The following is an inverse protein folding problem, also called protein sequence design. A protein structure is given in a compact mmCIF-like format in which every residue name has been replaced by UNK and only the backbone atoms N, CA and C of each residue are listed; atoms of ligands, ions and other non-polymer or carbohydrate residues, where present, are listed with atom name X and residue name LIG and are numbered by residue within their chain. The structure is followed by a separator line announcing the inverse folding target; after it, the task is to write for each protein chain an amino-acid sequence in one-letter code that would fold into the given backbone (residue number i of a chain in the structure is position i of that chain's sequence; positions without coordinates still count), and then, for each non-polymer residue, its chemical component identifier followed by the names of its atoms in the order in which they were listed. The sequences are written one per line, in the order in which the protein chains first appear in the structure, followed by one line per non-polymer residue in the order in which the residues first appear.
data_IF_949356654821
#
_entry.id   IF_949356654821
#
_cell.length_a   1.000
_cell.length_b   1.000
_cell.length_c   1.000
_cell.angle_alpha   90.00
_cell.angle_beta   90.00
_cell.angle_gamma   90.00
#
_symmetry.space_group_name_H-M   'P 1'
#
loop_
_entity.id
_entity.type
_entity.pdbx_description
1 polymer ?
#
# COMPACT_ATOMS: atom_id res chain seq x y z
N UNK A 1 0.16 -4.55 -17.89
CA UNK A 1 0.95 -3.16 -18.21
C UNK A 1 2.20 -2.47 -17.22
N UNK A 2 2.13 -1.13 -17.30
CA UNK A 2 3.59 -0.95 -16.71
C UNK A 2 3.15 0.48 -15.47
N UNK A 3 2.70 0.29 -14.18
CA UNK A 3 2.59 1.15 -13.31
C UNK A 3 3.11 2.44 -13.52
N UNK A 4 2.94 3.59 -14.05
CA UNK A 4 3.78 4.63 -14.17
C UNK A 4 4.18 5.51 -13.36
N UNK A 5 5.18 6.18 -13.55
CA UNK A 5 5.81 6.76 -12.10
C UNK A 5 4.88 7.95 -11.82
N UNK A 6 5.12 8.57 -10.57
CA UNK A 6 4.01 9.72 -10.17
C UNK A 6 5.03 10.58 -10.88
N UNK A 7 3.76 11.39 -12.09
CA UNK A 7 4.64 12.98 -12.32
C UNK A 7 4.03 14.34 -11.54
N UNK A 8 3.57 13.83 -10.25
CA UNK A 8 2.84 15.01 -9.47
C UNK A 8 4.20 14.77 -7.97
N UNK A 9 4.74 15.72 -7.22
CA UNK A 9 5.20 15.96 -6.00
C UNK A 9 4.29 15.90 -5.08
N UNK A 10 4.70 14.93 -3.96
CA UNK A 10 3.65 14.17 -2.80
C UNK A 10 2.66 14.96 -2.23
N UNK A 11 3.10 16.76 -2.11
CA UNK A 11 1.90 17.25 -1.48
C UNK A 11 1.12 17.66 -2.89
N UNK A 12 1.05 17.79 -3.78
CA UNK A 12 0.36 17.59 -4.71
C UNK A 12 -1.41 17.44 -4.73
N UNK A 13 -2.51 18.00 -4.49
CA UNK A 13 -3.96 17.65 -4.25
C UNK A 13 -4.01 16.29 -5.12
N UNK A 14 -4.23 16.30 -6.54
CA UNK A 14 -4.13 15.45 -7.59
C UNK A 14 -3.40 14.54 -7.75
N UNK A 15 -2.45 14.40 -6.82
CA UNK A 15 -1.59 12.86 -6.70
C UNK A 15 -2.49 11.62 -6.62
N UNK A 16 -3.30 11.85 -5.49
CA UNK A 16 -3.76 10.41 -5.22
C UNK A 16 -4.49 10.05 -6.35
N UNK A 17 -5.51 10.84 -7.48
CA UNK A 17 -6.15 10.67 -8.35
C UNK A 17 -5.26 9.64 -9.48
N UNK A 18 -3.81 10.86 -9.67
CA UNK A 18 -3.00 9.71 -10.69
C UNK A 18 -2.34 8.93 -10.00
N UNK A 19 -2.51 8.26 -8.98
CA UNK A 19 -2.25 7.12 -8.51
C UNK A 19 -3.16 5.75 -8.67
N UNK A 20 -4.35 6.40 -8.30
CA UNK A 20 -5.37 5.50 -8.48
C UNK A 20 -5.09 5.15 -10.41
N UNK A 21 -5.63 6.21 -11.26
CA UNK A 21 -5.59 6.08 -12.42
C UNK A 21 -4.12 5.08 -13.28
N UNK A 22 -2.75 4.91 -12.67
CA UNK A 22 -1.74 4.34 -12.61
C UNK A 22 -1.71 2.99 -12.10
N UNK A 23 -3.15 2.61 -11.13
CA UNK A 23 -2.97 1.42 -10.87
C UNK A 23 -4.48 0.66 -11.04
N UNK A 24 -5.27 1.60 -11.38
CA UNK A 24 -6.93 0.93 -11.90
C UNK A 24 -6.86 -0.70 -12.79
N UNK A 25 -6.48 -0.41 -13.82
CA UNK A 25 -5.95 -1.09 -14.77
C UNK A 25 -5.21 -2.42 -14.74
N UNK A 26 -3.96 -2.37 -13.67
CA UNK A 26 -3.79 -4.07 -13.08
C UNK A 26 -4.41 -4.45 -11.98
N UNK A 27 -5.79 -3.45 -11.27
CA UNK A 27 -6.54 -4.28 -10.40
C UNK A 27 -7.25 -4.78 -11.73
N UNK A 28 -8.22 -4.04 -12.44
CA UNK A 28 -9.10 -4.91 -13.20
C UNK A 28 -8.70 -5.96 -13.76
N UNK A 29 -7.19 -6.00 -14.27
CA UNK A 29 -7.06 -7.42 -14.81
C UNK A 29 -6.82 -8.18 -14.08
N UNK A 30 -6.20 -7.78 -12.77
CA UNK A 30 -6.20 -8.75 -11.35
C UNK A 30 -7.33 -9.82 -11.35
N UNK A 31 -8.80 -8.80 -10.95
CA UNK A 31 -10.23 -9.28 -10.70
C UNK A 31 -10.51 -9.77 -12.12
N UNK A 32 -10.17 -9.78 -13.28
CA UNK A 32 -10.18 -10.66 -14.26
C UNK A 32 -9.68 -11.98 -14.45
N UNK A 33 -8.65 -12.10 -13.97
CA UNK A 33 -7.70 -13.21 -13.68
C UNK A 33 -8.49 -13.90 -12.71
N UNK A 34 -8.66 -13.61 -11.69
CA UNK A 34 -9.56 -14.74 -10.15
C UNK A 34 -10.54 -14.83 -10.88
N UNK A 35 -11.43 -14.01 -11.37
CA UNK A 35 -12.88 -14.37 -12.65
C UNK A 35 -12.73 -15.75 -13.33
N UNK A 36 -11.63 -15.67 -14.06
CA UNK A 36 -11.14 -16.46 -15.16
C UNK A 36 -10.87 -18.24 -14.79
N UNK A 37 -10.25 -17.70 -12.80
CA UNK A 37 -9.76 -18.96 -12.46
C UNK A 37 -11.05 -19.52 -11.38
N UNK A 38 -12.05 -19.25 -11.68
CA UNK A 38 -13.52 -19.92 -11.03
C UNK A 38 -14.09 -19.25 -9.47
N UNK A 39 -13.18 -17.84 -9.39
CA UNK A 39 -13.73 -17.16 -7.94
C UNK A 39 -15.06 -16.19 -8.56
N UNK A 40 -15.85 -16.08 -7.64
CA UNK A 40 -17.19 -15.04 -7.81
C UNK A 40 -16.51 -13.66 -7.54
N UNK A 41 -17.13 -12.48 -8.00
CA UNK A 41 -16.43 -11.29 -8.05
C UNK A 41 -16.80 -10.67 -6.54
N UNK A 42 -17.41 -10.79 -6.22
CA UNK A 42 -17.97 -10.35 -4.63
C UNK A 42 -16.75 -11.24 -3.66
N UNK A 43 -16.42 -12.80 -3.31
CA UNK A 43 -15.03 -13.25 -3.09
C UNK A 43 -14.24 -12.00 -2.74
N UNK A 44 -13.41 -12.22 -4.24
CA UNK A 44 -12.56 -11.65 -4.82
C UNK A 44 -12.23 -9.84 -4.06
N UNK A 45 -13.68 -9.16 -4.04
CA UNK A 45 -13.39 -8.07 -3.85
C UNK A 45 -13.42 -8.07 -1.93
N UNK A 46 -13.92 -8.68 -1.61
CA UNK A 46 -13.87 -8.95 -0.26
C UNK A 46 -12.32 -9.44 0.42
N UNK A 47 -11.80 -10.63 -0.49
CA UNK A 47 -10.46 -10.60 0.15
C UNK A 47 -9.40 -9.82 -0.77
N UNK A 48 -9.80 -8.87 -1.37
CA UNK A 48 -8.78 -7.72 -2.16
C UNK A 48 -8.65 -6.59 -0.84
N UNK A 49 -10.16 -6.37 0.03
CA UNK A 49 -10.42 -5.36 0.78
C UNK A 49 -9.37 -6.02 2.19
N UNK A 50 -9.25 -7.20 2.80
CA UNK A 50 -8.41 -7.76 3.80
C UNK A 50 -7.42 -7.99 3.18
N UNK A 51 -6.86 -8.35 2.19
CA UNK A 51 -5.38 -7.82 1.25
C UNK A 51 -4.47 -6.59 1.67
N UNK A 52 -5.52 -5.39 1.41
CA UNK A 52 -4.90 -3.99 1.84
C UNK A 52 -5.10 -3.34 3.13
N UNK A 53 -5.83 -3.66 4.17
CA UNK A 53 -5.93 -3.54 5.58
C UNK A 53 -4.21 -4.28 5.67
N UNK A 54 -4.47 -5.90 5.54
CA UNK A 54 -3.19 -6.27 6.09
C UNK A 54 -1.88 -5.55 5.69
N UNK A 55 -1.82 -4.87 4.50
CA UNK A 55 -0.66 -4.19 3.90
C UNK A 55 -1.08 -3.12 4.81
N UNK A 56 -1.99 -2.62 4.61
CA UNK A 56 -1.78 -1.29 6.00
C UNK A 56 -1.80 -1.42 7.17
N UNK A 57 -1.64 -2.36 7.99
CA UNK A 57 -1.20 -2.96 8.88
C UNK A 57 0.02 -3.11 9.47
N UNK A 58 1.03 -3.84 8.17
CA UNK A 58 2.16 -4.37 8.25
C UNK A 58 3.16 -3.04 8.21
N UNK A 59 2.67 -2.16 7.34
CA UNK A 59 3.14 -0.93 7.58
C UNK A 59 3.74 0.12 8.45
N UNK A 60 2.13 -0.06 9.19
CA UNK A 60 2.37 0.54 10.37
C UNK A 60 3.62 0.17 11.46
N UNK A 61 3.21 -1.59 11.61
CA UNK A 61 4.24 -1.75 12.39
C UNK A 61 5.48 -1.32 12.46
N UNK A 62 6.09 -1.67 10.69
CA UNK A 62 6.95 -1.30 10.26
C UNK A 62 8.11 0.03 10.78
N UNK A 63 6.47 1.29 10.74
CA UNK A 63 6.58 2.35 10.97
C UNK A 63 7.14 2.59 12.57
N UNK A 64 6.05 2.18 13.79
CA UNK A 64 6.41 1.66 15.11
C UNK A 64 7.82 1.27 15.51
N UNK A 65 7.89 0.17 15.32
CA UNK A 65 9.39 -0.32 15.16
C UNK A 65 10.90 0.48 14.56
N UNK A 66 11.04 0.91 13.57
CA UNK A 66 11.65 1.99 12.64
C UNK A 66 11.73 3.50 14.01
N UNK A 67 10.71 4.32 14.25
CA UNK A 67 10.23 4.71 15.73
C UNK A 67 11.24 4.15 16.98
N UNK A 68 10.48 3.37 16.91
CA UNK A 68 11.23 2.59 18.34
C UNK A 68 12.61 2.46 18.48
N UNK A 69 13.55 1.90 17.47
CA UNK A 69 14.69 1.56 17.43
C UNK A 69 15.61 3.33 17.13
N UNK A 70 15.16 4.36 16.70
CA UNK A 70 15.26 5.34 17.04
C UNK A 70 15.23 5.96 18.19
N UNK A 71 14.37 5.75 18.88
CA UNK A 71 13.94 6.57 20.75
C UNK A 71 15.04 5.86 21.24
N UNK A 72 15.30 4.91 21.50
CA UNK A 72 16.19 3.71 21.53
C UNK A 72 17.63 4.21 21.90
N UNK A 73 18.44 4.35 20.01
CA UNK A 73 19.40 4.89 19.88
C UNK A 73 19.33 5.85 20.18
N UNK A 74 19.03 7.21 20.33
CA UNK A 74 18.71 8.51 20.88
C UNK A 74 18.76 8.56 22.58
N UNK A 75 18.08 7.90 23.17
CA UNK A 75 18.17 7.71 24.54
C UNK A 75 19.03 7.42 25.45
N UNK A 76 19.65 5.98 24.28
CA UNK A 76 20.93 5.24 24.87
C UNK A 76 22.47 6.05 24.19
N UNK A 77 22.10 7.23 23.65
CA UNK A 77 23.18 8.48 23.70
C UNK A 77 23.29 9.42 24.41
N UNK A 78 22.44 9.45 25.15
CA UNK A 78 22.45 10.46 26.82
C UNK A 78 23.10 10.47 28.08
N UNK A 79 23.81 9.44 27.66
CA UNK A 79 24.85 9.13 28.87
C UNK A 79 26.06 9.08 28.37
N UNK A 80 26.52 9.54 28.23
CA UNK A 80 27.72 10.16 27.65
C UNK A 80 28.07 11.85 28.19
#
# INVERSE_FOLDING_TARGET
MTIERPQRPRTHPARFHQCQLAIEDEVIELVGRACDAGWHRDEILSAMMEVIDDLALARREDVAISVEVRVSRLLGRSQG
#
